data_IF_474465899549
#
_entry.id   IF_474465899549
#
_cell.length_a   1.000
_cell.length_b   1.000
_cell.length_c   1.000
_cell.angle_alpha   90.00
_cell.angle_beta   90.00
_cell.angle_gamma   90.00
#
_symmetry.space_group_name_H-M   'P 1'
#
loop_
_entity.id
_entity.type
_entity.pdbx_description
1 polymer ?
#
# COMPACT_ATOMS: atom_id res chain seq x y z
N UNK A 1 -10.58 1.04 21.78
CA UNK A 1 -8.97 1.42 21.09
C UNK A 1 -9.01 1.80 19.98
N UNK A 2 -7.69 3.08 19.93
CA UNK A 2 -7.63 4.01 18.31
C UNK A 2 -7.22 3.17 17.25
N UNK A 3 -7.78 2.82 16.38
CA UNK A 3 -6.79 2.85 15.24
C UNK A 3 -6.56 3.73 14.47
N UNK A 4 -5.42 3.47 13.90
CA UNK A 4 -4.78 4.58 12.86
C UNK A 4 -5.10 4.79 11.60
N UNK A 5 -4.71 5.94 11.18
CA UNK A 5 -5.85 5.97 10.07
C UNK A 5 -4.73 5.47 8.54
N UNK A 6 -5.39 5.64 7.50
CA UNK A 6 -4.80 4.96 6.02
C UNK A 6 -4.66 6.43 5.69
N UNK A 7 -3.87 6.30 5.03
CA UNK A 7 -3.20 7.67 4.31
C UNK A 7 -2.76 7.30 2.78
N UNK A 8 -3.30 7.51 1.53
CA UNK A 8 -3.02 6.42 0.62
C UNK A 8 -2.61 8.05 -0.39
N UNK A 9 -0.83 7.84 -0.79
CA UNK A 9 -0.72 8.73 -2.17
C UNK A 9 -0.99 7.91 -3.68
N UNK A 10 -1.82 8.79 -4.14
CA UNK A 10 -2.05 8.43 -5.35
C UNK A 10 -1.37 9.72 -6.02
N UNK A 11 -0.50 8.91 -7.60
CA UNK A 11 -0.29 10.08 -8.67
C UNK A 11 -0.03 9.14 -9.30
N UNK A 12 0.11 9.91 -10.94
CA UNK A 12 0.80 9.11 -12.18
C UNK A 12 2.21 9.47 -11.42
N UNK A 13 2.97 8.59 -12.75
CA UNK A 13 4.47 8.59 -12.85
C UNK A 13 4.97 9.29 -13.28
N UNK A 14 6.50 9.71 -12.89
CA UNK A 14 7.15 11.11 -12.85
C UNK A 14 6.43 12.16 -11.83
N UNK A 15 5.51 12.16 -11.16
CA UNK A 15 4.61 12.85 -10.36
C UNK A 15 5.56 13.56 -9.21
N UNK A 16 6.63 12.64 -8.59
CA UNK A 16 7.21 13.20 -7.52
C UNK A 16 7.04 12.79 -6.20
N UNK A 17 5.78 12.05 -6.16
CA UNK A 17 5.36 11.00 -5.23
C UNK A 17 5.78 10.20 -4.37
N UNK A 18 7.14 9.10 -4.67
CA UNK A 18 7.82 9.16 -4.05
C UNK A 18 8.90 9.74 -3.01
N UNK A 19 9.42 10.88 -3.95
CA UNK A 19 10.16 11.35 -3.10
C UNK A 19 8.99 12.60 -1.77
N UNK A 20 8.17 12.86 -1.87
CA UNK A 20 7.29 13.17 -1.04
C UNK A 20 6.78 12.30 0.18
N UNK A 21 6.37 11.03 -0.63
CA UNK A 21 6.07 9.52 0.80
C UNK A 21 7.32 9.80 1.48
N UNK A 22 8.51 9.71 0.89
CA UNK A 22 9.61 9.58 1.61
C UNK A 22 10.30 10.83 2.93
N UNK A 23 9.58 12.09 2.56
CA UNK A 23 10.11 13.02 3.20
C UNK A 23 8.89 13.09 4.21
N UNK A 24 8.03 13.12 3.88
CA UNK A 24 6.93 12.58 5.08
C UNK A 24 6.92 11.76 6.09
N UNK A 25 7.49 10.56 5.90
CA UNK A 25 8.26 9.07 6.56
C UNK A 25 9.17 9.77 7.15
N UNK A 26 9.95 10.64 7.35
CA UNK A 26 10.91 11.21 7.99
C UNK A 26 10.51 11.70 9.27
N UNK A 27 9.61 12.33 9.45
CA UNK A 27 8.86 13.81 10.18
C UNK A 27 8.15 12.85 10.98
N UNK A 28 8.75 12.05 12.12
CA UNK A 28 8.50 11.47 13.73
C UNK A 28 7.42 12.27 14.03
N UNK A 29 6.76 13.07 13.89
CA UNK A 29 5.57 13.56 14.44
C UNK A 29 4.25 12.76 14.13
N UNK A 30 4.71 12.78 12.87
CA UNK A 30 3.34 12.36 11.89
C UNK A 30 3.09 11.04 12.05
N UNK A 31 4.01 10.26 12.85
CA UNK A 31 4.30 8.78 13.26
C UNK A 31 3.68 7.66 12.27
N UNK A 32 4.24 8.04 11.08
CA UNK A 32 3.75 7.24 9.64
C UNK A 32 4.83 5.71 9.69
N UNK A 33 4.23 5.06 8.89
CA UNK A 33 5.26 3.55 8.74
C UNK A 33 4.10 2.95 7.51
N UNK A 34 5.19 3.13 6.49
CA UNK A 34 5.21 2.44 4.95
C UNK A 34 4.41 0.95 4.58
N UNK A 35 3.55 1.32 4.55
CA UNK A 35 2.93 -0.47 3.76
C UNK A 35 3.54 -1.09 3.09
N UNK A 36 3.86 -2.14 3.52
CA UNK A 36 4.60 -3.17 2.33
C UNK A 36 3.41 -4.12 1.44
N UNK A 37 3.57 -3.99 0.43
CA UNK A 37 2.71 -4.65 -0.19
C UNK A 37 3.04 -6.33 -0.79
N UNK A 38 2.01 -6.69 -0.99
CA UNK A 38 2.26 -8.41 -1.42
C UNK A 38 1.76 -8.33 -2.91
N UNK A 39 3.01 -9.02 -3.30
CA UNK A 39 3.17 -9.57 -4.81
C UNK A 39 3.20 -10.81 -5.48
N UNK A 40 2.76 -11.83 -6.40
CA UNK A 40 3.00 -12.80 -6.90
C UNK A 40 3.88 -12.71 -7.86
N UNK A 41 4.63 -11.59 -8.34
CA UNK A 41 5.76 -11.42 -9.70
C UNK A 41 6.95 -11.90 -8.83
N UNK A 42 7.95 -12.62 -9.74
CA UNK A 42 8.98 -13.17 -9.24
C UNK A 42 10.45 -11.63 -8.87
N UNK A 43 10.67 -11.98 -7.61
CA UNK A 43 11.76 -11.03 -6.77
C UNK A 43 12.54 -10.47 -8.02
N UNK A 44 13.15 -9.10 -8.32
CA UNK A 44 14.03 -8.76 -8.92
C UNK A 44 15.18 -8.51 -8.39
N UNK A 45 16.21 -8.34 -9.07
CA UNK A 45 17.73 -8.11 -8.08
C UNK A 45 18.08 -7.71 -7.18
N UNK A 46 17.91 -6.82 -6.21
CA UNK A 46 17.99 -6.86 -4.86
C UNK A 46 16.72 -6.92 -4.05
N UNK A 47 15.69 -7.06 -4.76
CA UNK A 47 14.41 -6.99 -3.46
C UNK A 47 14.83 -7.70 -2.54
N UNK A 48 14.28 -7.66 -1.60
CA UNK A 48 14.23 -8.38 -0.32
C UNK A 48 13.05 -8.70 0.17
N UNK A 49 12.21 -10.15 0.74
CA UNK A 49 11.38 -10.39 1.09
C UNK A 49 10.76 -9.84 2.62
N UNK A 50 9.74 -9.18 2.81
CA UNK A 50 9.16 -8.32 4.02
C UNK A 50 9.94 -7.34 4.13
N UNK A 51 10.97 -6.87 2.88
CA UNK A 51 10.90 -5.56 2.98
C UNK A 51 10.41 -4.67 1.83
N UNK A 52 10.95 -4.79 0.62
CA UNK A 52 10.06 -4.64 -0.76
C UNK A 52 8.39 -5.05 -0.82
N UNK A 53 8.11 -5.99 -0.83
CA UNK A 53 7.19 -6.74 -0.90
C UNK A 53 7.19 -8.28 -0.41
N UNK A 54 6.03 -8.51 -0.05
CA UNK A 54 5.91 -10.04 0.54
C UNK A 54 5.73 -10.75 -0.57
N UNK A 55 5.82 -11.59 -0.90
CA UNK A 55 6.38 -12.04 -2.40
C UNK A 55 5.93 -13.68 -2.00
N UNK A 56 4.82 -13.99 -3.13
CA UNK A 56 4.04 -15.00 -2.46
C UNK A 56 4.02 -15.60 -4.18
N UNK A 57 3.84 -16.78 -4.27
CA UNK A 57 3.30 -17.46 -5.12
C UNK A 57 1.63 -16.84 -5.86
N UNK A 58 1.57 -17.36 -6.78
CA UNK A 58 0.33 -17.11 -7.57
C UNK A 58 -0.77 -17.98 -6.88
N UNK A 59 -0.61 -18.94 -6.62
CA UNK A 59 -1.49 -20.00 -6.28
C UNK A 59 -1.41 -19.55 -4.73
N UNK A 60 -0.76 -18.79 -3.67
CA UNK A 60 -0.79 -18.52 -2.50
C UNK A 60 -1.15 -17.41 -2.85
N UNK A 61 -1.05 -16.39 -3.45
CA UNK A 61 -1.78 -15.15 -3.60
C UNK A 61 -3.59 -15.37 -3.51
N UNK A 62 -4.01 -15.94 -4.59
CA UNK A 62 -5.36 -16.60 -5.19
C UNK A 62 -5.88 -17.21 -4.12
N UNK A 63 -4.89 -17.84 -3.05
CA UNK A 63 -5.91 -18.61 -1.90
C UNK A 63 -6.02 -17.51 -0.95
N UNK A 64 -5.42 -16.20 -0.69
CA UNK A 64 -5.56 -15.22 -0.03
C UNK A 64 -6.45 -14.37 -0.18
N UNK A 65 -6.65 -14.33 -1.56
CA UNK A 65 -8.13 -13.88 -2.27
C UNK A 65 -9.36 -14.55 -1.64
N UNK A 66 -9.07 -15.30 -1.51
CA UNK A 66 -10.70 -16.56 -1.35
C UNK A 66 -10.68 -15.86 0.48
N UNK A 67 -9.91 -16.65 0.89
CA UNK A 67 -9.87 -16.23 2.36
C UNK A 67 -10.37 -14.60 2.67
N UNK A 68 -10.23 -13.63 1.78
CA UNK A 68 -10.66 -12.21 2.29
C UNK A 68 -9.44 -11.68 3.11
N UNK A 69 -8.16 -12.09 3.08
CA UNK A 69 -6.84 -11.32 3.53
C UNK A 69 -6.71 -10.33 3.45
N UNK A 70 -7.04 -9.69 2.06
CA UNK A 70 -6.69 -8.41 1.65
C UNK A 70 -7.89 -7.36 1.69
N UNK A 71 -6.82 -6.32 2.08
CA UNK A 71 -7.58 -4.64 1.90
C UNK A 71 -7.79 -4.52 0.83
N UNK A 72 -7.33 -4.77 -0.33
CA UNK A 72 -7.31 -4.68 -1.98
C UNK A 72 -6.41 -5.19 -2.69
N UNK A 73 -6.99 -5.42 -3.47
CA UNK A 73 -5.79 -6.15 -4.61
C UNK A 73 -6.13 -5.95 -6.28
N UNK A 74 -5.31 -6.13 -7.26
CA UNK A 74 -5.59 -6.40 -8.58
C UNK A 74 -4.46 -6.98 -9.18
N UNK A 75 -4.67 -7.70 -10.36
CA UNK A 75 -4.34 -8.38 -11.20
C UNK A 75 -3.92 -7.60 -12.16
N UNK A 76 -2.29 -7.42 -12.46
CA UNK A 76 -2.18 -5.92 -13.54
C UNK A 76 -1.47 -6.59 -14.81
N UNK A 77 -0.99 -7.90 -14.67
CA UNK A 77 -0.72 -8.71 -15.81
C UNK A 77 -1.21 -10.30 -15.34
N UNK A 78 -0.86 -10.98 -16.49
CA UNK A 78 -1.70 -12.38 -16.02
C UNK A 78 -1.33 -13.06 -15.18
N UNK A 79 -1.62 -13.39 -14.13
CA UNK A 79 -1.07 -14.38 -13.17
C UNK A 79 0.09 -12.98 -12.06
N UNK A 80 -0.05 -12.21 -12.31
CA UNK A 80 1.08 -10.93 -11.54
C UNK A 80 0.11 -10.15 -10.92
N UNK A 81 -0.21 -10.06 -9.57
CA UNK A 81 -1.07 -9.99 -8.54
C UNK A 81 -0.37 -8.92 -7.78
N UNK A 82 -0.90 -7.81 -7.29
CA UNK A 82 -0.25 -6.69 -6.28
C UNK A 82 -1.83 -6.23 -5.24
N UNK A 83 -1.42 -6.26 -4.13
CA UNK A 83 -2.10 -6.28 -3.20
C UNK A 83 -1.47 -5.66 -1.91
N UNK A 84 -2.75 -5.18 -1.25
CA UNK A 84 -2.55 -4.77 0.69
C UNK A 84 -3.06 -5.69 2.00
N UNK A 85 -1.97 -6.56 2.44
CA UNK A 85 -2.60 -7.59 3.36
C UNK A 85 -3.23 -6.56 4.31
N UNK A 86 -4.39 -7.34 4.97
CA UNK A 86 -5.56 -7.10 5.95
C UNK A 86 -4.60 -6.68 7.44
N UNK A 87 -3.30 -7.71 7.78
CA UNK A 87 -2.19 -8.14 8.24
C UNK A 87 -1.47 -7.21 8.42
N UNK A 88 -1.04 -6.42 6.74
CA UNK A 88 -0.26 -5.27 7.04
C UNK A 88 -0.60 -4.06 7.71
N UNK A 89 -1.88 -3.59 8.09
CA UNK A 89 -2.29 -2.76 8.67
C UNK A 89 -2.48 -2.62 9.80
N UNK A 90 -2.72 -3.99 10.30
CA UNK A 90 -2.79 -4.28 11.49
C UNK A 90 -1.28 -4.23 12.41
N UNK A 91 -0.27 -5.01 11.84
CA UNK A 91 1.31 -4.83 11.57
C UNK A 91 1.00 -3.15 12.09
N UNK A 92 1.03 -2.62 11.78
CA UNK A 92 1.72 -1.09 12.07
C UNK A 92 0.36 0.01 12.69
N UNK A 93 -0.69 0.07 12.64
CA UNK A 93 -1.82 0.12 13.74
C UNK A 93 -0.62 -0.09 15.21
N UNK A 94 -0.97 -1.67 15.27
CA UNK A 94 -0.67 -2.38 16.58
C UNK A 94 1.09 -1.02 17.12
N UNK A 95 1.95 -1.11 15.80
CA UNK A 95 2.81 -0.16 16.87
C UNK A 95 2.49 0.93 17.27
N UNK A 96 1.17 1.40 16.82
CA UNK A 96 0.72 2.52 17.12
C UNK A 96 1.01 3.92 16.41
N UNK A 97 1.15 3.31 15.11
CA UNK A 97 1.40 4.09 13.89
C UNK A 97 0.27 4.69 12.66
N UNK A 98 0.02 5.59 12.19
CA UNK A 98 -0.70 5.44 10.98
C UNK A 98 -0.30 4.64 9.62
N UNK A 99 -0.95 4.14 8.38
CA UNK A 99 -0.09 3.13 7.33
C UNK A 99 0.07 4.39 6.47
N UNK A 100 0.86 4.25 6.06
CA UNK A 100 0.93 5.35 4.19
C UNK A 100 1.34 4.35 3.00
N UNK A 101 0.58 4.52 2.43
CA UNK A 101 0.72 3.97 0.83
C UNK A 101 0.74 4.82 -0.25
N UNK A 102 1.61 4.09 -1.42
CA UNK A 102 2.27 4.46 -2.18
C UNK A 102 1.49 3.50 -3.55
N UNK A 103 0.39 3.83 -4.24
CA UNK A 103 -0.72 3.01 -5.03
C UNK A 103 -1.10 3.54 -5.76
N UNK A 104 -2.06 3.05 -6.64
CA UNK A 104 -2.47 3.97 -7.64
C UNK A 104 -3.59 4.51 -7.18
N UNK A 105 -3.73 5.09 -8.14
CA UNK A 105 -5.45 5.81 -8.37
C UNK A 105 -6.66 5.03 -7.77
N UNK A 106 -6.92 4.23 -8.57
CA UNK A 106 -7.54 2.37 -8.50
C UNK A 106 -7.33 1.59 -6.94
N UNK A 107 -6.27 1.78 -6.86
CA UNK A 107 -5.95 0.66 -4.95
C UNK A 107 -6.54 1.82 -4.11
N UNK A 108 -6.14 3.25 -4.34
CA UNK A 108 -6.63 3.80 -2.98
C UNK A 108 -7.70 4.37 -3.23
N UNK A 109 -8.87 4.11 -4.74
CA UNK A 109 -10.10 4.18 -4.01
C UNK A 109 -10.71 3.23 -3.62
N UNK A 110 -10.45 2.29 -3.37
CA UNK A 110 -10.89 0.58 -3.17
C UNK A 110 -10.64 0.76 -1.62
N UNK A 111 -9.70 1.49 -1.62
CA UNK A 111 -9.49 1.31 0.14
C UNK A 111 -10.50 2.68 0.92
N UNK A 112 -10.51 3.77 0.16
CA UNK A 112 -11.40 5.03 0.50
C UNK A 112 -12.85 4.55 0.74
N UNK A 113 -13.14 2.97 -0.38
CA UNK A 113 -14.47 3.01 -0.31
C UNK A 113 -14.39 2.52 1.03
N UNK A 114 -13.45 1.06 1.25
CA UNK A 114 -14.03 0.28 2.37
C UNK A 114 -13.74 1.15 3.83
N UNK A 115 -12.96 1.99 4.11
CA UNK A 115 -12.80 2.38 4.60
C UNK A 115 -12.56 4.27 4.94
N UNK A 116 -14.19 4.56 4.17
CA UNK A 116 -14.39 6.16 4.26
C UNK A 116 -13.98 6.93 5.14
N UNK A 117 -14.24 6.77 6.49
CA UNK A 117 -13.60 7.89 7.84
C UNK A 117 -12.26 7.25 8.13
N UNK A 118 -11.55 6.19 7.92
CA UNK A 118 -10.07 6.10 8.47
C UNK A 118 -9.36 6.64 7.20
N UNK A 119 -9.51 6.70 6.25
CA UNK A 119 -8.46 7.03 4.64
C UNK A 119 -8.97 8.54 4.49
N UNK A 120 -7.21 9.22 4.73
CA UNK A 120 -7.00 10.14 3.82
C UNK A 120 -6.41 10.03 2.37
N UNK A 121 -7.08 10.56 1.36
CA UNK A 121 -6.70 10.23 0.22
C UNK A 121 -6.00 11.23 -0.45
N UNK A 122 -4.85 11.29 -0.72
CA UNK A 122 -3.91 12.56 -1.53
C UNK A 122 -3.70 12.39 -2.92
N UNK A 123 -4.10 12.75 -3.74
CA UNK A 123 -3.68 12.67 -4.95
C UNK A 123 -2.55 13.92 -5.36
N UNK A 124 -1.77 13.77 -5.86
CA UNK A 124 -0.69 14.34 -6.43
C UNK A 124 -0.70 14.95 -7.86
N UNK A 125 -0.80 16.01 -8.42
CA UNK A 125 -0.63 16.66 -9.92
C UNK A 125 0.67 16.90 -9.96
N UNK A 126 0.98 15.65 -11.23
CA UNK A 126 2.10 16.74 -12.21
C UNK A 126 1.59 18.34 -12.48
N UNK A 127 2.81 19.35 -12.50
CA UNK A 127 2.89 20.69 -12.26
C UNK A 127 2.44 21.03 -14.16
N UNK A 128 1.74 21.69 -14.03
CA UNK A 128 1.08 22.29 -15.53
C UNK A 128 2.10 22.69 -16.31
N UNK A 129 2.00 22.30 -17.30
CA UNK A 129 3.09 22.66 -18.59
C UNK A 129 2.11 23.59 -19.50
#
# INVERSE_FOLDING_TARGET
MNQGKLIVFSAPSGSGKTTIVRHLLQIESLNLEFSISATSRAKRGDEEDGKDYYFLSSDAFKQKIKNDDFLEWEEVYRDNFYGTLKTEVERIWKLGKHVIFDIDVSGGLRIKRKYPEETLAVFVKPPSI
#
